data_IF_551963328832
#
_entry.id   IF_551963328832
#
_cell.length_a   1.000
_cell.length_b   1.000
_cell.length_c   1.000
_cell.angle_alpha   90.00
_cell.angle_beta   90.00
_cell.angle_gamma   90.00
#
_symmetry.space_group_name_H-M   'P 1'
#
loop_
_entity.id
_entity.type
_entity.pdbx_description
1 polymer ?
#
# COMPACT_ATOMS: atom_id res chain seq x y z
N UNK A 1 28.54 11.88 33.40
CA UNK A 1 29.13 12.22 32.68
C UNK A 1 29.22 10.75 31.73
N UNK A 2 29.51 9.71 32.26
CA UNK A 2 29.35 8.08 31.49
C UNK A 2 28.17 7.72 30.97
N UNK A 3 26.78 8.44 31.61
CA UNK A 3 25.30 8.32 31.39
C UNK A 3 25.32 8.94 29.86
N UNK A 4 25.52 10.45 30.06
CA UNK A 4 25.10 11.15 28.76
C UNK A 4 26.43 10.68 27.79
N UNK A 5 27.72 10.48 27.93
CA UNK A 5 28.16 9.32 26.76
C UNK A 5 27.77 8.44 26.36
N UNK A 6 27.24 7.39 26.81
CA UNK A 6 26.70 6.34 26.64
C UNK A 6 25.22 6.50 25.72
N UNK A 7 24.69 7.59 25.81
CA UNK A 7 23.57 8.18 24.89
C UNK A 7 23.86 8.36 23.75
N UNK A 8 24.99 8.64 23.42
CA UNK A 8 25.47 9.05 21.96
C UNK A 8 25.96 7.81 21.07
N UNK A 9 26.51 6.87 21.99
CA UNK A 9 26.75 5.84 21.59
C UNK A 9 25.94 4.67 21.11
N UNK A 10 26.37 4.42 19.40
CA UNK A 10 24.85 3.33 18.71
C UNK A 10 24.93 2.12 20.05
N UNK A 11 24.22 1.21 19.84
CA UNK A 11 23.92 0.26 20.66
C UNK A 11 24.10 -1.48 20.19
N UNK A 12 24.50 -0.99 19.13
CA UNK A 12 25.27 -2.34 18.45
C UNK A 12 27.21 -1.48 17.36
N UNK A 13 27.89 -1.98 17.62
CA UNK A 13 28.93 -1.99 16.65
C UNK A 13 28.61 -2.46 15.75
N UNK A 14 28.42 -1.79 14.53
CA UNK A 14 28.53 -2.19 12.79
C UNK A 14 29.82 -2.46 12.63
N UNK A 15 30.97 -2.33 12.83
CA UNK A 15 31.94 -2.32 12.56
C UNK A 15 32.83 -3.88 13.11
N UNK A 16 31.86 -4.48 13.67
CA UNK A 16 31.99 -5.38 14.44
C UNK A 16 31.97 -6.77 14.06
N UNK A 17 33.35 -7.02 13.54
CA UNK A 17 33.31 -8.60 11.98
C UNK A 17 32.70 -9.89 12.67
N UNK A 18 32.21 -9.94 13.74
CA UNK A 18 31.49 -11.09 14.24
C UNK A 18 29.81 -11.29 14.17
N UNK A 19 29.78 -10.02 13.94
CA UNK A 19 28.44 -9.47 13.72
C UNK A 19 27.35 -9.78 12.60
N UNK A 20 27.44 -10.75 12.57
CA UNK A 20 26.72 -11.42 10.46
C UNK A 20 25.32 -11.72 10.97
N UNK A 21 24.25 -10.87 10.91
CA UNK A 21 22.91 -11.39 10.16
C UNK A 21 22.77 -11.14 8.82
N UNK A 22 21.39 -11.98 8.75
CA UNK A 22 20.47 -11.99 7.78
C UNK A 22 18.99 -12.37 7.70
N UNK A 23 18.24 -11.38 7.10
CA UNK A 23 16.92 -11.48 7.47
C UNK A 23 16.18 -11.46 6.10
N UNK A 24 15.81 -12.76 6.01
CA UNK A 24 14.71 -13.05 4.47
C UNK A 24 13.45 -12.18 4.41
N UNK A 25 13.18 -11.72 3.61
CA UNK A 25 11.39 -11.54 3.97
C UNK A 25 11.09 -11.94 1.93
N UNK A 26 9.52 -12.90 2.12
CA UNK A 26 9.51 -13.01 0.61
C UNK A 26 8.10 -13.07 0.38
N UNK A 27 7.51 -12.73 -0.61
CA UNK A 27 5.87 -12.59 -1.35
C UNK A 27 6.38 -13.21 -2.38
N UNK A 28 5.54 -14.26 -3.06
CA UNK A 28 5.05 -14.91 -4.20
C UNK A 28 6.63 -15.53 -4.79
N UNK A 29 7.07 -13.93 -5.93
CA UNK A 29 8.61 -14.59 -6.58
C UNK A 29 9.26 -13.40 -6.22
N UNK A 30 8.84 -12.07 -5.28
CA UNK A 30 9.31 -11.00 -4.89
C UNK A 30 10.16 -11.43 -3.44
N UNK A 31 11.33 -10.82 -3.69
CA UNK A 31 11.93 -11.35 -1.80
C UNK A 31 12.93 -9.97 -2.04
N UNK A 32 13.56 -9.73 -0.98
CA UNK A 32 14.25 -8.54 -0.22
C UNK A 32 15.44 -9.55 1.42
N UNK A 33 16.20 -9.13 0.67
CA UNK A 33 17.33 -10.19 2.40
C UNK A 33 18.04 -8.82 3.26
N UNK A 34 17.88 -8.93 4.00
CA UNK A 34 18.33 -7.59 4.80
C UNK A 34 20.07 -8.17 5.26
N UNK A 35 20.81 -7.69 4.94
CA UNK A 35 22.24 -8.16 5.91
C UNK A 35 22.70 -7.17 6.36
N UNK A 36 23.78 -7.64 7.70
CA UNK A 36 24.32 -7.09 8.58
C UNK A 36 25.59 -8.08 7.95
N UNK A 37 27.15 -7.20 7.26
CA UNK A 37 27.99 -7.46 7.15
C UNK A 37 28.54 -6.80 5.78
N UNK A 38 29.57 -6.94 4.85
CA UNK A 38 30.34 -5.78 4.07
C UNK A 38 29.18 -6.33 2.58
N UNK A 39 29.85 -5.55 1.69
CA UNK A 39 29.82 -5.44 0.29
C UNK A 39 30.12 -7.05 -0.33
N UNK A 40 31.05 -7.30 -0.04
CA UNK A 40 31.47 -8.60 -0.95
C UNK A 40 30.47 -9.92 0.02
N UNK A 41 30.49 -10.17 1.18
CA UNK A 41 28.92 -10.72 2.24
C UNK A 41 27.99 -10.79 0.73
N UNK A 42 27.56 -9.64 0.49
CA UNK A 42 26.16 -9.73 -0.28
C UNK A 42 26.49 -10.34 -1.84
N UNK A 43 27.43 -9.63 -1.78
CA UNK A 43 27.65 -10.02 -3.80
C UNK A 43 28.02 -11.87 -3.24
N UNK A 44 28.68 -13.08 -2.39
CA UNK A 44 28.72 -13.93 -2.62
C UNK A 44 27.08 -14.75 -1.77
N UNK A 45 26.75 -13.97 -1.44
CA UNK A 45 24.96 -14.68 -0.98
C UNK A 45 24.27 -14.74 -2.46
N UNK A 46 24.19 -13.24 -3.39
CA UNK A 46 23.72 -13.34 -4.59
C UNK A 46 23.94 -14.46 -5.49
N UNK A 47 25.57 -14.50 -5.42
CA UNK A 47 25.77 -15.43 -6.63
C UNK A 47 25.62 -17.22 -5.75
N UNK A 48 25.35 -17.22 -4.43
CA UNK A 48 25.12 -18.34 -3.81
C UNK A 48 23.45 -18.53 -4.18
N UNK A 49 22.15 -17.83 -4.21
CA UNK A 49 20.92 -17.70 -4.63
C UNK A 49 20.86 -17.87 -5.94
N UNK A 50 21.38 -17.22 -7.00
CA UNK A 50 21.82 -17.89 -8.58
C UNK A 50 22.05 -18.97 -8.78
N UNK A 51 23.13 -19.74 -8.28
CA UNK A 51 23.20 -21.36 -8.07
C UNK A 51 22.62 -21.81 -7.65
N UNK A 52 21.93 -21.65 -6.28
CA UNK A 52 20.75 -22.33 -6.07
C UNK A 52 19.57 -22.32 -6.93
N UNK A 53 18.95 -21.11 -7.64
CA UNK A 53 18.19 -20.93 -8.79
C UNK A 53 18.32 -22.29 -9.40
N UNK A 54 19.52 -21.78 -9.85
CA UNK A 54 19.35 -22.41 -11.27
C UNK A 54 20.27 -23.92 -11.34
N UNK A 55 20.64 -24.31 -10.30
CA UNK A 55 20.89 -25.54 -10.19
C UNK A 55 19.87 -26.33 -9.82
N UNK A 56 18.75 -25.91 -8.90
CA UNK A 56 18.13 -26.67 -8.12
C UNK A 56 16.62 -26.46 -8.31
N UNK A 57 16.11 -25.56 -8.82
CA UNK A 57 14.82 -25.30 -9.07
C UNK A 57 14.69 -24.89 -10.98
N UNK A 58 15.61 -24.75 -11.42
CA UNK A 58 15.86 -24.45 -12.49
C UNK A 58 15.07 -23.07 -13.61
N UNK A 59 15.22 -22.40 -12.51
CA UNK A 59 15.30 -20.55 -12.32
C UNK A 59 16.07 -19.87 -12.63
N UNK A 60 15.90 -18.96 -13.48
CA UNK A 60 16.91 -17.89 -13.69
C UNK A 60 16.20 -16.83 -13.04
N UNK A 61 17.23 -15.71 -12.22
CA UNK A 61 17.59 -14.76 -11.64
C UNK A 61 17.08 -13.87 -12.19
N UNK A 62 16.66 -12.93 -12.15
CA UNK A 62 16.64 -11.50 -13.27
C UNK A 62 17.87 -10.37 -12.12
N UNK A 63 18.94 -10.41 -12.89
CA UNK A 63 20.26 -9.35 -12.32
C UNK A 63 19.71 -8.13 -12.77
N UNK A 64 18.99 -7.80 -13.71
CA UNK A 64 18.67 -6.00 -13.69
C UNK A 64 17.89 -6.00 -12.81
N UNK A 65 16.60 -7.08 -11.97
CA UNK A 65 15.65 -6.44 -10.69
C UNK A 65 16.84 -6.83 -9.28
N UNK A 66 17.56 -7.32 -9.54
CA UNK A 66 18.54 -8.19 -8.32
C UNK A 66 19.50 -7.14 -7.63
N UNK A 67 19.21 -5.97 -6.98
CA UNK A 67 20.61 -5.04 -6.99
C UNK A 67 20.58 -4.74 -5.54
N UNK A 68 22.00 -5.11 -5.57
CA UNK A 68 22.49 -4.61 -3.82
C UNK A 68 22.92 -3.05 -3.58
N UNK A 69 22.26 -2.94 -2.75
CA UNK A 69 21.71 -1.46 -1.98
C UNK A 69 22.08 -1.61 -0.97
N UNK A 70 23.05 -0.21 -0.81
CA UNK A 70 23.02 0.30 0.74
C UNK A 70 21.85 0.29 1.91
N UNK A 71 22.21 -0.15 3.23
CA UNK A 71 20.95 0.00 3.75
C UNK A 71 20.21 1.70 4.10
N UNK A 72 21.09 2.42 3.43
CA UNK A 72 20.63 3.86 3.90
C UNK A 72 19.83 4.13 2.46
N UNK A 73 20.14 3.56 1.86
CA UNK A 73 19.49 4.02 0.38
C UNK A 73 18.16 3.10 -0.09
N UNK A 74 17.50 3.97 -0.44
CA UNK A 74 15.92 3.20 -0.45
C UNK A 74 15.97 2.00 -1.66
N UNK A 75 15.38 0.87 -1.40
CA UNK A 75 15.18 -0.01 -2.38
C UNK A 75 13.45 -0.40 -2.52
N UNK A 76 13.64 -0.73 -3.78
CA UNK A 76 11.64 -0.87 -4.15
C UNK A 76 11.61 -2.17 -3.78
N UNK A 77 10.49 -2.93 -3.09
CA UNK A 77 9.95 -3.79 -2.97
C UNK A 77 8.54 -4.01 -2.76
N UNK A 78 7.89 -4.45 -2.90
CA UNK A 78 6.14 -4.34 -3.47
C UNK A 78 5.29 -2.91 -3.14
N UNK A 79 6.40 -2.25 -4.29
CA UNK A 79 5.66 -0.72 -4.38
C UNK A 79 5.88 -0.32 -2.79
N UNK A 80 6.06 0.13 -2.08
CA UNK A 80 7.57 0.47 -1.25
C UNK A 80 8.85 0.69 -1.35
N UNK A 81 9.44 2.24 -1.28
CA UNK A 81 10.30 2.46 -0.77
C UNK A 81 10.86 1.71 0.76
N UNK A 82 11.94 1.17 0.70
CA UNK A 82 13.31 0.83 1.84
C UNK A 82 14.17 0.84 2.05
N UNK A 83 14.30 1.64 3.56
CA UNK A 83 15.38 1.65 3.87
C UNK A 83 15.87 1.92 5.53
N UNK A 84 16.52 1.52 5.88
CA UNK A 84 17.15 1.73 7.43
C UNK A 84 17.68 3.72 7.86
N UNK A 85 16.65 4.26 8.14
CA UNK A 85 17.40 5.26 8.81
C UNK A 85 18.60 5.72 9.30
N UNK A 86 19.61 6.40 8.96
CA UNK A 86 20.98 6.16 9.30
C UNK A 86 20.87 7.33 11.08
N UNK A 87 21.79 6.43 11.48
CA UNK A 87 22.04 6.83 12.85
C UNK A 87 22.59 8.43 12.62
N UNK A 88 21.60 9.47 14.00
CA UNK A 88 22.03 10.13 14.38
C UNK A 88 22.44 10.78 15.68
N UNK A 89 23.35 11.11 15.63
CA UNK A 89 23.91 11.81 16.87
C UNK A 89 22.63 12.46 17.79
N UNK A 90 21.61 13.06 17.38
CA UNK A 90 20.32 13.87 18.06
C UNK A 90 19.55 13.68 19.03
N UNK A 91 19.84 13.80 20.19
CA UNK A 91 18.35 13.42 21.31
C UNK A 91 17.09 14.29 21.17
N UNK A 92 16.03 13.69 21.27
CA UNK A 92 15.19 14.21 21.37
C UNK A 92 14.40 14.30 23.06
N UNK A 93 13.77 15.27 23.20
CA UNK A 93 12.98 14.67 24.45
C UNK A 93 11.58 14.44 24.37
N UNK A 94 11.73 13.41 24.94
CA UNK A 94 10.05 13.10 25.40
C UNK A 94 8.63 13.74 25.39
N UNK A 95 7.91 13.82 24.34
CA UNK A 95 6.79 14.93 24.41
C UNK A 95 6.24 14.47 26.38
N UNK A 96 5.64 13.60 26.38
CA UNK A 96 4.92 13.17 27.60
C UNK A 96 6.38 13.00 28.94
N UNK A 97 7.36 12.62 28.90
CA UNK A 97 8.33 12.14 29.96
C UNK A 97 9.12 13.47 30.60
N UNK A 98 9.70 14.42 29.15
CA UNK A 98 10.86 15.15 29.08
C UNK A 98 11.79 14.81 29.12
N UNK A 99 12.23 13.60 29.28
CA UNK A 99 13.68 12.69 29.18
C UNK A 99 14.26 12.78 27.52
N UNK A 100 15.43 13.23 27.74
CA UNK A 100 15.83 12.92 26.72
C UNK A 100 15.78 11.52 25.81
N UNK A 101 15.69 11.35 25.35
CA UNK A 101 15.65 9.47 24.44
C UNK A 101 16.79 9.68 23.06
N UNK A 102 17.22 9.15 22.61
CA UNK A 102 18.05 8.75 21.47
C UNK A 102 17.17 9.03 20.38
N UNK A 103 17.00 9.95 19.22
CA UNK A 103 17.06 9.84 17.95
C UNK A 103 16.33 8.26 17.53
N UNK A 104 15.65 8.08 16.64
CA UNK A 104 15.21 6.94 16.25
C UNK A 104 16.23 6.74 14.59
N UNK A 105 17.60 6.39 15.15
CA UNK A 105 18.44 5.28 14.34
C UNK A 105 18.28 4.18 13.74
N UNK A 106 18.77 3.98 12.87
CA UNK A 106 19.03 1.92 12.33
C UNK A 106 17.29 1.51 12.86
N UNK A 107 16.30 2.29 12.04
CA UNK A 107 14.37 1.78 12.21
C UNK A 107 14.75 1.31 10.80
N UNK A 108 13.94 0.16 10.30
CA UNK A 108 13.55 0.44 8.66
C UNK A 108 12.24 1.01 8.79
N UNK A 109 12.68 1.83 7.39
CA UNK A 109 11.28 2.58 7.30
C UNK A 109 10.47 2.24 5.94
N UNK A 110 9.50 2.30 5.55
CA UNK A 110 8.80 2.07 4.37
C UNK A 110 7.98 3.45 3.88
N UNK A 111 8.23 3.32 2.62
CA UNK A 111 7.30 5.07 2.28
C UNK A 111 6.82 4.41 1.20
N UNK A 112 5.78 5.70 0.89
CA UNK A 112 5.07 5.48 -0.19
C UNK A 112 5.74 6.22 -1.52
N UNK A 113 6.77 5.98 -2.83
CA UNK A 113 7.27 6.78 -2.98
C UNK A 113 6.29 7.36 -4.27
N UNK A 114 6.61 8.52 -4.08
CA UNK A 114 6.10 9.60 -5.27
C UNK A 114 5.73 9.47 -6.53
N UNK A 115 6.69 8.48 -7.42
CA UNK A 115 6.10 8.46 -8.54
C UNK A 115 5.45 7.54 -8.76
N UNK A 116 4.77 6.45 -7.69
CA UNK A 116 3.73 5.26 -7.38
C UNK A 116 2.18 6.59 -7.76
N UNK A 117 2.62 7.33 -6.45
CA UNK A 117 1.12 8.03 -6.36
C UNK A 117 1.38 9.03 -8.29
N UNK A 118 2.07 9.29 -8.54
CA UNK A 118 1.68 10.71 -9.61
C UNK A 118 1.57 9.12 -10.87
N UNK A 119 1.95 7.98 -10.77
CA UNK A 119 1.63 6.93 -12.15
C UNK A 119 0.48 6.72 -11.72
N UNK A 120 0.22 6.87 -10.47
CA UNK A 120 -1.59 6.35 -10.35
C UNK A 120 -2.38 7.19 -11.07
N UNK A 121 -2.14 8.04 -10.39
CA UNK A 121 -2.88 9.50 -10.66
C UNK A 121 -3.12 9.73 -12.30
N UNK A 122 -2.31 9.50 -13.32
CA UNK A 122 -1.90 9.85 -14.02
C UNK A 122 -2.84 8.28 -14.83
N UNK A 123 -2.74 7.05 -14.72
CA UNK A 123 -3.65 6.05 -15.08
C UNK A 123 -5.15 5.77 -14.69
N UNK A 124 -5.14 6.69 -13.63
CA UNK A 124 -7.13 7.26 -13.31
C UNK A 124 -7.26 8.32 -14.24
N UNK A 125 -6.35 8.98 -14.76
CA UNK A 125 -6.60 10.02 -15.46
C UNK A 125 -7.31 11.32 -14.93
N UNK A 126 -6.75 11.30 -13.64
CA UNK A 126 -7.13 12.47 -12.75
C UNK A 126 -6.50 13.53 -12.52
N UNK A 127 -5.16 13.33 -13.32
CA UNK A 127 -4.30 14.28 -13.13
C UNK A 127 -3.83 14.12 -14.38
N UNK A 128 -3.39 16.02 -14.80
CA UNK A 128 -1.75 16.15 -15.85
C UNK A 128 -1.20 16.81 -15.16
N UNK A 129 0.60 16.81 -16.08
CA UNK A 129 1.90 17.19 -15.49
C UNK A 129 1.90 18.42 -16.62
N UNK A 130 1.72 19.76 -15.81
CA UNK A 130 2.08 20.87 -16.61
C UNK A 130 3.48 21.70 -16.05
N UNK A 131 4.48 21.77 -16.89
CA UNK A 131 5.94 22.29 -16.99
C UNK A 131 5.52 23.99 -16.55
N UNK A 132 5.79 24.36 -15.32
CA UNK A 132 5.92 26.01 -14.78
C UNK A 132 6.46 26.50 -14.30
N UNK A 133 7.44 27.11 -14.98
CA UNK A 133 8.73 27.94 -14.70
C UNK A 133 9.97 26.42 -14.05
N UNK A 134 9.99 25.86 -15.43
CA UNK A 134 11.04 24.34 -15.36
C UNK A 134 10.55 23.65 -14.38
N UNK A 135 9.35 23.64 -13.40
CA UNK A 135 9.07 22.60 -12.46
C UNK A 135 7.48 22.13 -12.83
N UNK A 136 7.91 20.51 -12.78
CA UNK A 136 7.01 19.84 -13.26
C UNK A 136 5.41 20.10 -11.96
N UNK A 137 4.49 20.31 -12.63
CA UNK A 137 3.25 20.81 -11.72
C UNK A 137 2.31 20.33 -11.93
N UNK A 138 1.43 19.30 -10.74
CA UNK A 138 0.54 18.52 -11.32
C UNK A 138 -0.33 19.26 -10.91
N UNK A 139 -1.87 19.11 -12.10
CA UNK A 139 -3.25 19.61 -11.86
C UNK A 139 -4.21 18.63 -12.33
N UNK A 140 -5.20 18.34 -11.48
CA UNK A 140 -6.37 17.85 -11.41
C UNK A 140 -7.19 18.22 -12.79
N UNK A 141 -7.46 16.77 -13.27
CA UNK A 141 -8.30 17.18 -14.79
C UNK A 141 -9.58 16.13 -14.48
N UNK A 142 -10.36 16.92 -15.49
CA UNK A 142 -11.92 15.87 -15.68
C UNK A 142 -11.36 14.65 -16.33
N UNK A 143 -12.02 13.23 -15.57
CA UNK A 143 -12.12 11.83 -15.99
C UNK A 143 -13.44 11.57 -16.95
N UNK A 144 -13.14 11.96 -18.19
CA UNK A 144 -14.53 11.91 -19.33
C UNK A 144 -14.84 10.30 -19.31
N UNK A 145 -14.20 9.48 -19.05
CA UNK A 145 -14.81 8.10 -18.95
C UNK A 145 -15.89 7.87 -17.93
N UNK A 146 -16.02 8.94 -16.97
CA UNK A 146 -17.10 8.60 -16.16
C UNK A 146 -18.18 9.50 -16.18
N UNK A 147 -17.90 10.19 -17.38
CA UNK A 147 -18.99 11.21 -17.71
C UNK A 147 -20.25 10.66 -17.73
N UNK A 148 -20.78 9.71 -18.12
CA UNK A 148 -21.86 9.02 -18.43
C UNK A 148 -22.66 7.63 -17.63
N UNK A 149 -21.61 8.03 -16.28
CA UNK A 149 -22.02 7.06 -14.75
C UNK A 149 -23.17 8.26 -14.30
N UNK A 150 -23.56 7.72 -13.09
CA UNK A 150 -24.60 8.03 -12.45
C UNK A 150 -23.98 8.79 -11.82
N UNK A 151 -24.26 9.70 -10.54
CA UNK A 151 -23.67 10.61 -9.69
C UNK A 151 -22.98 9.81 -8.49
N UNK A 152 -23.76 8.80 -8.13
CA UNK A 152 -23.12 7.85 -6.86
C UNK A 152 -22.03 6.99 -7.51
N UNK A 153 -22.15 6.37 -8.96
CA UNK A 153 -21.46 5.69 -9.43
C UNK A 153 -20.12 6.17 -9.28
N UNK A 154 -20.06 7.29 -10.12
CA UNK A 154 -18.86 8.33 -10.04
C UNK A 154 -18.14 8.35 -9.02
N UNK A 155 -18.89 8.67 -7.88
CA UNK A 155 -18.27 9.00 -6.17
C UNK A 155 -17.98 8.23 -5.75
N UNK A 156 -18.48 6.30 -6.65
CA UNK A 156 -18.24 5.43 -5.92
C UNK A 156 -16.91 5.02 -6.36
N UNK A 157 -16.62 5.11 -7.93
CA UNK A 157 -15.20 5.11 -8.04
C UNK A 157 -14.11 5.73 -7.44
N UNK A 158 -14.40 7.05 -7.52
CA UNK A 158 -13.53 7.70 -7.03
C UNK A 158 -12.82 6.74 -5.41
N UNK A 159 -13.97 6.79 -4.83
CA UNK A 159 -14.03 6.43 -3.05
C UNK A 159 -13.21 5.00 -3.30
N UNK A 160 -13.54 4.02 -4.14
CA UNK A 160 -12.98 2.79 -4.15
C UNK A 160 -10.95 2.88 -4.08
N UNK A 161 -10.95 3.87 -5.52
CA UNK A 161 -9.34 3.83 -5.68
C UNK A 161 -9.28 4.68 -4.55
N UNK A 162 -9.10 5.82 -4.14
CA UNK A 162 -9.02 6.43 -2.62
C UNK A 162 -8.45 5.01 -1.73
N UNK A 163 -9.61 4.75 -1.45
CA UNK A 163 -9.60 3.67 -0.49
C UNK A 163 -8.60 2.63 -0.50
N UNK A 164 -8.63 1.88 -2.02
CA UNK A 164 -7.70 0.85 -2.19
C UNK A 164 -6.20 0.81 -1.97
N UNK A 165 -5.79 2.44 -2.47
CA UNK A 165 -4.59 2.94 -2.43
C UNK A 165 -4.18 2.91 -0.83
N UNK A 166 -4.76 3.78 -0.33
CA UNK A 166 -4.55 4.17 0.80
C UNK A 166 -4.66 3.06 2.31
N UNK A 167 -5.58 2.39 2.01
CA UNK A 167 -5.62 0.78 2.44
C UNK A 167 -3.70 0.38 2.09
N UNK A 168 -3.87 -0.08 0.97
CA UNK A 168 -2.18 -0.59 0.46
C UNK A 168 -1.18 -0.08 1.36
N UNK A 169 -1.28 1.71 1.17
CA UNK A 169 -0.07 1.76 1.80
C UNK A 169 -0.20 2.56 3.30
N UNK A 170 -1.06 2.13 3.73
CA UNK A 170 -1.86 2.39 5.38
C UNK A 170 -0.64 2.00 6.18
N UNK A 171 0.49 1.10 5.92
CA UNK A 171 1.47 1.17 7.03
C UNK A 171 2.63 1.73 6.71
N UNK A 172 2.89 2.93 5.79
CA UNK A 172 3.90 3.58 5.28
C UNK A 172 4.22 4.00 6.69
N UNK A 173 5.52 5.04 6.79
CA UNK A 173 6.34 5.82 7.67
C UNK A 173 5.40 7.44 7.25
N UNK A 174 5.36 7.33 5.44
CA UNK A 174 4.99 8.70 5.17
C UNK A 174 3.29 8.96 4.67
N UNK A 175 2.62 8.22 4.76
CA UNK A 175 0.80 7.69 4.88
C UNK A 175 0.71 9.20 4.95
N UNK A 176 0.84 10.43 5.53
CA UNK A 176 0.54 11.86 5.49
C UNK A 176 0.41 12.24 3.82
N UNK A 177 1.48 11.36 3.03
CA UNK A 177 1.30 12.19 1.65
C UNK A 177 0.21 11.39 1.34
N UNK A 178 -0.11 10.73 1.13
CA UNK A 178 -1.96 10.37 0.90
C UNK A 178 -2.53 11.77 0.72
N UNK A 179 -2.60 12.56 1.61
CA UNK A 179 -3.67 13.28 1.87
C UNK A 179 -3.30 14.15 -0.11
N UNK A 180 -1.90 14.33 -0.34
CA UNK A 180 -1.95 14.93 -1.76
C UNK A 180 -2.57 14.37 -2.77
N UNK A 181 -2.69 12.76 -2.69
CA UNK A 181 -3.22 12.11 -3.60
C UNK A 181 -4.60 12.03 -3.74
N UNK A 182 -5.56 12.09 -2.37
CA UNK A 182 -6.44 12.26 -2.22
C UNK A 182 -7.51 13.79 -2.39
N UNK A 183 -6.20 15.04 -2.55
CA UNK A 183 -6.24 15.86 -3.10
C UNK A 183 -6.79 16.19 -4.13
N UNK A 184 -5.40 15.76 -4.89
CA UNK A 184 -5.65 15.57 -6.78
C UNK A 184 -7.18 15.23 -7.11
N UNK A 185 -7.22 13.38 -6.53
CA UNK A 185 -8.92 13.02 -6.64
C UNK A 185 -9.77 13.89 -6.48
N UNK A 186 -10.13 14.72 -5.67
CA UNK A 186 -11.14 15.42 -5.38
C UNK A 186 -11.43 16.74 -6.03
N UNK A 187 -10.08 17.20 -6.57
CA UNK A 187 -10.04 18.64 -7.52
C UNK A 187 -11.05 17.76 -8.59
N UNK A 188 -10.30 16.38 -9.34
CA UNK A 188 -10.54 15.79 -10.38
C UNK A 188 -12.08 15.12 -10.39
N UNK A 189 -12.49 14.93 -9.23
CA UNK A 189 -14.12 14.62 -8.96
C UNK A 189 -14.81 15.97 -9.02
N UNK A 190 -14.67 17.04 -8.85
CA UNK A 190 -15.31 17.75 -8.51
C UNK A 190 -14.90 18.88 -10.32
N UNK A 191 -14.40 18.76 -10.87
CA UNK A 191 -14.07 18.87 -12.48
C UNK A 191 -14.82 17.93 -13.18
N UNK A 192 -14.83 16.59 -13.03
CA UNK A 192 -15.78 15.75 -13.56
C UNK A 192 -17.21 15.82 -13.50
N UNK A 193 -17.85 16.58 -12.69
CA UNK A 193 -19.49 16.80 -12.29
C UNK A 193 -19.25 18.00 -13.14
N UNK A 194 -18.52 18.96 -12.69
CA UNK A 194 -18.48 20.12 -13.29
C UNK A 194 -19.14 20.05 -14.77
N UNK A 195 -17.92 19.02 -15.45
CA UNK A 195 -17.80 18.98 -16.91
C UNK A 195 -19.13 18.15 -17.19
N UNK A 196 -19.76 16.87 -16.23
CA UNK A 196 -20.79 16.52 -16.87
C UNK A 196 -22.22 17.29 -16.88
N UNK A 197 -22.06 18.29 -16.03
CA UNK A 197 -22.87 19.30 -15.70
C UNK A 197 -23.32 20.65 -17.00
N UNK A 198 -22.07 20.68 -17.07
CA UNK A 198 -21.43 22.02 -18.24
C UNK A 198 -21.25 23.17 -17.63
N UNK A 199 -21.12 22.95 -16.17
CA UNK A 199 -21.20 24.11 -14.93
C UNK A 199 -19.45 24.19 -14.23
N UNK A 200 -19.24 25.18 -13.60
CA UNK A 200 -18.25 25.38 -13.02
C UNK A 200 -18.27 24.17 -11.41
N UNK A 201 -16.75 23.88 -11.09
CA UNK A 201 -16.46 23.27 -10.04
C UNK A 201 -16.90 23.95 -8.91
N UNK A 202 -16.83 25.52 -8.75
CA UNK A 202 -17.27 26.55 -7.44
C UNK A 202 -18.90 26.13 -7.48
N UNK A 203 -19.54 25.19 -8.26
CA UNK A 203 -20.91 25.78 -8.73
C UNK A 203 -21.48 24.38 -8.05
N UNK A 204 -20.51 22.70 -8.20
CA UNK A 204 -20.35 21.77 -8.19
C UNK A 204 -20.34 21.61 -6.28
N UNK A 205 -18.90 22.42 -5.73
CA UNK A 205 -18.75 22.01 -4.42
C UNK A 205 -20.19 22.67 -3.74
N UNK A 206 -20.73 23.84 -4.19
CA UNK A 206 -21.83 24.58 -3.66
C UNK A 206 -23.21 23.74 -3.47
N UNK A 207 -23.67 23.08 -4.64
CA UNK A 207 -24.42 21.88 -4.78
C UNK A 207 -24.50 20.53 -4.25
N UNK A 208 -23.34 19.89 -4.25
CA UNK A 208 -23.32 18.90 -3.48
C UNK A 208 -22.34 18.92 -1.92
N UNK A 209 -22.08 20.15 -1.41
CA UNK A 209 -21.74 20.36 -0.10
C UNK A 209 -22.93 19.77 1.02
N UNK A 210 -22.32 18.74 1.61
CA UNK A 210 -23.28 18.73 3.08
C UNK A 210 -22.04 19.06 3.98
N UNK A 211 -22.50 19.84 4.88
CA UNK A 211 -21.68 20.28 6.18
C UNK A 211 -20.59 20.67 5.71
N UNK A 212 -19.46 19.40 5.99
CA UNK A 212 -17.55 19.76 5.56
C UNK A 212 -17.89 18.81 4.52
N UNK A 213 -18.23 18.41 3.55
CA UNK A 213 -17.99 17.10 3.06
C UNK A 213 -18.61 17.24 1.52
N UNK A 214 -18.10 16.28 0.47
CA UNK A 214 -19.00 16.56 -0.65
C UNK A 214 -19.69 15.11 -0.29
N UNK A 215 -21.26 15.59 -0.34
CA UNK A 215 -21.97 13.56 -0.67
C UNK A 215 -22.99 14.12 -1.78
N UNK A 216 -23.69 13.06 -2.12
CA UNK A 216 -24.33 12.53 -3.20
C UNK A 216 -25.88 12.02 -2.70
N UNK A 217 -26.72 12.49 -2.70
CA UNK A 217 -27.93 11.49 -1.99
C UNK A 217 -28.70 10.81 -2.64
N UNK A 218 -28.92 9.82 -2.57
CA UNK A 218 -29.65 8.66 -2.95
C UNK A 218 -31.23 8.03 -2.57
N UNK A 219 -31.84 7.21 -3.25
CA UNK A 219 -33.00 6.53 -2.74
C UNK A 219 -32.40 5.35 -3.04
N UNK A 220 -32.81 4.56 -1.46
CA UNK A 220 -32.55 3.21 -1.68
C UNK A 220 -33.97 2.07 -1.74
N UNK A 221 -33.53 0.65 -2.56
CA UNK A 221 -34.38 -0.16 -3.08
C UNK A 221 -35.77 -0.51 -2.54
N UNK A 222 -35.56 0.56 -0.89
CA UNK A 222 -36.50 0.73 0.00
C UNK A 222 -37.66 1.90 0.16
N UNK A 223 -37.31 2.53 -0.67
CA UNK A 223 -37.64 4.32 -0.60
C UNK A 223 -36.87 5.38 0.24
N UNK A 224 -36.01 4.46 1.00
CA UNK A 224 -35.34 5.24 1.98
C UNK A 224 -34.03 6.38 1.70
N UNK A 225 -34.37 7.76 2.03
CA UNK A 225 -33.32 8.57 1.69
C UNK A 225 -31.74 8.22 2.14
N UNK A 226 -30.77 8.09 1.33
CA UNK A 226 -29.15 8.02 1.57
C UNK A 226 -27.98 8.70 1.57
N UNK A 227 -27.52 8.76 2.07
CA UNK A 227 -26.01 9.54 1.69
C UNK A 227 -25.25 8.77 1.68
N UNK A 228 -24.11 9.19 0.20
CA UNK A 228 -22.96 8.99 0.20
C UNK A 228 -22.07 10.17 -0.85
N UNK A 229 -20.75 9.74 0.99
CA UNK A 229 -19.61 11.04 1.34
C UNK A 229 -18.65 10.30 0.29
N UNK A 230 -18.34 11.62 -0.09
CA UNK A 230 -16.70 11.66 -0.71
C UNK A 230 -15.89 11.35 0.70
N UNK A 231 -14.83 10.10 0.19
CA UNK A 231 -13.45 9.56 1.50
C UNK A 231 -13.03 10.59 2.30
N UNK A 232 -13.89 10.28 3.22
CA UNK A 232 -13.16 11.46 4.38
C UNK A 232 -12.41 11.07 5.21
N UNK A 233 -12.11 9.42 5.13
CA UNK A 233 -11.10 9.12 6.12
C UNK A 233 -9.63 9.26 6.08
N UNK A 234 -9.07 9.35 7.78
CA UNK A 234 -7.32 9.77 8.33
C UNK A 234 -6.52 8.82 7.48
N UNK A 235 -5.37 9.41 7.06
CA UNK A 235 -4.09 8.65 6.41
C UNK A 235 -3.66 8.52 7.57
N UNK A 236 -3.55 8.55 8.77
CA UNK A 236 -2.77 7.91 10.04
C UNK A 236 -2.55 6.54 9.84
N UNK A 237 -0.95 6.66 10.21
CA UNK A 237 -0.55 5.53 9.97
C UNK A 237 -0.79 4.19 10.86
N UNK A 238 -1.74 3.22 10.18
CA UNK A 238 -1.62 2.27 11.42
C UNK A 238 -0.55 1.47 11.44
N UNK A 239 -0.90 0.68 12.78
CA UNK A 239 0.67 0.15 13.43
C UNK A 239 0.52 -1.52 13.07
N UNK A 240 1.65 -2.13 12.26
CA UNK A 240 1.49 -3.45 11.96
C UNK A 240 1.34 -4.05 13.18
N UNK A 241 0.12 -4.90 13.04
CA UNK A 241 0.38 -5.89 14.09
C UNK A 241 1.81 -6.39 14.21
N UNK A 242 1.70 -6.69 15.25
CA UNK A 242 3.38 -7.32 15.78
C UNK A 242 3.04 -8.75 16.30
N UNK A 243 1.75 -9.18 15.65
CA UNK A 243 2.02 -10.67 15.81
C UNK A 243 2.27 -11.10 14.27
N UNK A 244 3.52 -11.88 13.99
CA UNK A 244 4.65 -12.34 12.47
C UNK A 244 3.24 -13.55 12.46
N UNK A 245 2.28 -13.89 13.02
CA UNK A 245 1.25 -14.65 12.72
C UNK A 245 0.61 -15.06 11.21
N UNK A 246 1.16 -13.85 10.70
CA UNK A 246 0.68 -14.06 9.00
C UNK A 246 0.81 -14.97 8.61
N UNK A 247 2.04 -15.68 8.71
CA UNK A 247 2.41 -17.27 8.29
C UNK A 247 1.87 -18.25 9.10
N UNK A 248 0.81 -17.77 9.89
CA UNK A 248 -0.14 -18.86 10.35
C UNK A 248 -1.41 -18.87 9.96
N UNK A 249 -1.97 -18.05 9.37
CA UNK A 249 -2.69 -17.92 8.05
C UNK A 249 -3.44 -19.21 7.38
N UNK A 250 -2.35 -20.22 7.12
CA UNK A 250 -3.11 -21.69 6.94
C UNK A 250 -3.25 -22.42 8.03
N UNK A 251 -2.60 -22.48 9.28
CA UNK A 251 -3.49 -22.81 10.59
C UNK A 251 -4.52 -22.21 11.09
N UNK A 252 -4.32 -20.74 11.15
CA UNK A 252 -5.92 -20.32 11.60
C UNK A 252 -6.83 -20.47 10.81
N UNK A 253 -7.18 -20.74 9.21
CA UNK A 253 -8.16 -20.93 8.52
C UNK A 253 -8.50 -22.57 8.30
N UNK A 254 -7.43 -23.28 9.20
CA UNK A 254 -7.69 -24.47 9.25
C UNK A 254 -8.40 -24.88 10.77
N UNK A 255 -8.39 -24.20 11.41
CA UNK A 255 -8.87 -24.26 12.77
C UNK A 255 -10.27 -23.48 13.02
N UNK A 256 -10.62 -22.91 11.87
CA UNK A 256 -12.01 -21.98 12.50
C UNK A 256 -13.02 -23.08 11.67
N UNK A 257 -14.00 -22.63 12.28
CA UNK A 257 -15.49 -23.33 11.42
C UNK A 257 -15.52 -22.32 9.81
N UNK A 258 -14.47 -21.91 9.23
CA UNK A 258 -14.59 -21.79 7.97
C UNK A 258 -13.74 -23.19 7.44
N UNK A 259 -15.01 -23.59 6.73
CA UNK A 259 -14.74 -25.03 5.81
C UNK A 259 -13.44 -24.83 5.13
N UNK A 260 -12.74 -25.89 4.20
CA UNK A 260 -11.92 -25.96 3.26
C UNK A 260 -12.28 -25.11 2.08
N UNK A 261 -11.70 -24.92 1.29
CA UNK A 261 -11.99 -24.51 -0.12
C UNK A 261 -12.74 -26.20 -0.83
N UNK A 262 -12.71 -27.38 -0.63
CA UNK A 262 -13.20 -28.58 -1.01
C UNK A 262 -14.50 -28.49 -0.36
N UNK A 263 -14.95 -28.27 1.26
CA UNK A 263 -16.26 -28.50 1.84
C UNK A 263 -16.43 -27.34 1.55
N UNK A 264 -16.28 -26.36 1.39
CA UNK A 264 -17.32 -25.06 1.30
C UNK A 264 -17.69 -25.67 -0.56
N UNK A 265 -17.32 -25.98 -1.25
CA UNK A 265 -17.86 -26.35 -2.38
C UNK A 265 -18.84 -27.48 -2.34
N UNK A 266 -18.51 -28.42 -2.01
CA UNK A 266 -19.39 -29.32 -1.29
C UNK A 266 -20.63 -29.32 -0.58
N UNK A 267 -20.45 -28.26 0.22
CA UNK A 267 -21.80 -27.61 0.75
C UNK A 267 -22.55 -26.44 0.07
N UNK A 268 -22.12 -26.68 -0.90
CA UNK A 268 -22.88 -25.54 -2.24
C UNK A 268 -23.12 -24.33 -1.96
N UNK A 269 -22.34 -23.87 -0.65
CA UNK A 269 -22.03 -22.54 -0.35
C UNK A 269 -20.93 -21.44 -0.59
N UNK A 270 -21.43 -21.29 -2.45
CA UNK A 270 -20.53 -19.94 -2.79
C UNK A 270 -21.14 -19.10 -2.69
N UNK A 271 -20.92 -17.68 -2.75
CA UNK A 271 -21.31 -16.62 -2.18
C UNK A 271 -21.64 -16.15 -3.70
N UNK A 272 -21.75 -16.60 -4.93
CA UNK A 272 -22.15 -16.34 -6.36
C UNK A 272 -22.68 -17.51 -6.61
N UNK A 273 -24.10 -17.15 -7.01
CA UNK A 273 -25.43 -17.74 -7.54
C UNK A 273 -24.74 -18.34 -8.93
N UNK A 274 -23.66 -17.95 -9.72
CA UNK A 274 -23.01 -17.90 -11.30
C UNK A 274 -22.16 -19.43 -10.94
N UNK A 275 -21.86 -19.61 -9.91
CA UNK A 275 -20.62 -20.80 -9.25
C UNK A 275 -21.60 -21.78 -9.09
N UNK A 276 -22.86 -21.88 -8.38
CA UNK A 276 -23.61 -22.64 -8.24
C UNK A 276 -24.25 -23.80 -10.11
N UNK A 277 -23.90 -22.66 -10.38
CA UNK A 277 -24.70 -23.60 -11.57
C UNK A 277 -24.06 -23.71 -12.35
N UNK A 278 -22.46 -23.72 -12.29
CA UNK A 278 -21.75 -24.57 -12.68
C UNK A 278 -21.61 -25.60 -12.24
N UNK A 279 -21.18 -25.54 -11.03
CA UNK A 279 -21.63 -26.61 -10.02
C UNK A 279 -22.13 -27.94 -10.17
N UNK A 280 -23.76 -27.29 -10.91
CA UNK A 280 -24.89 -29.04 -10.97
C UNK A 280 -23.90 -28.90 -12.18
N UNK A 281 -23.46 -28.56 -13.27
CA UNK A 281 -23.54 -28.92 -14.27
C UNK A 281 -22.23 -29.89 -14.59
N UNK A 282 -21.37 -29.69 -13.68
CA UNK A 282 -19.81 -30.77 -13.67
C UNK A 282 -20.49 -31.86 -12.88
N UNK A 283 -21.14 -32.26 -12.04
CA UNK A 283 -22.19 -33.21 -11.13
C UNK A 283 -22.88 -33.84 -12.24
N UNK A 284 -23.65 -32.99 -12.96
CA UNK A 284 -24.47 -34.25 -13.28
C UNK A 284 -23.78 -35.08 -14.47
N UNK A 285 -22.43 -34.63 -14.92
CA UNK A 285 -21.86 -35.20 -16.40
C UNK A 285 -21.03 -36.27 -15.63
N UNK A 286 -20.93 -36.61 -14.10
CA UNK A 286 -20.03 -37.79 -13.89
C UNK A 286 -20.88 -38.83 -13.63
N UNK A 287 -22.15 -38.68 -13.31
CA UNK A 287 -23.00 -39.68 -13.12
C UNK A 287 -23.59 -40.59 -14.75
N UNK A 288 -22.99 -40.49 -15.32
CA UNK A 288 -23.46 -41.37 -16.87
C UNK A 288 -21.92 -42.16 -17.90
N UNK A 289 -21.50 -42.57 -16.50
CA UNK A 289 -20.47 -43.19 -17.25
C UNK A 289 -20.49 -44.66 -16.10
#
# INVERSE_FOLDING_TARGET
QHQKNRMHLPSVDEMDEGYRRINYVRYADDFIIGVIGSKSDCEAIKEDIKNFLGEKLKLTLSEEKTLITHGNRKAKFLGYEIYVRPFTDKTLRGEKSGVLIKAYGKKVVLEVPMFTMRDKLLYYEAMEIHQFEGKAKWKPTSRTKLLHLDDLEILDAYNREIRGFANYFSIANNSSHLNSFKYIMQYSLYKTFARKYSTTARKIIAKYRHHKDFAVFYEDKKGGKKMRVFFNGSFKRKTTAMDASCDYVANTIFNTTVSSLIQRLKAGKLNCVAQRKTLKYTTSKDSKT
#
